data_IF_459342796166
#
_entry.id   IF_459342796166
#
_cell.length_a   1.000
_cell.length_b   1.000
_cell.length_c   1.000
_cell.angle_alpha   90.00
_cell.angle_beta   90.00
_cell.angle_gamma   90.00
#
_symmetry.space_group_name_H-M   'P 1'
#
loop_
_entity.id
_entity.type
_entity.pdbx_description
1 polymer ?
#
# COMPACT_ATOMS: atom_id res chain seq x y z
N UNK A 1 -22.95 -30.59 -4.32
CA UNK A 1 -22.77 -29.11 -4.76
C UNK A 1 -23.81 -28.92 -4.50
N UNK A 2 -24.95 -28.24 -3.89
CA UNK A 2 -26.23 -27.79 -3.92
C UNK A 2 -26.06 -26.28 -4.23
N UNK A 3 -26.17 -26.26 -6.12
CA UNK A 3 -26.28 -24.59 -6.02
C UNK A 3 -27.74 -24.41 -5.84
N UNK A 4 -28.13 -23.55 -4.66
CA UNK A 4 -29.38 -23.20 -4.47
C UNK A 4 -29.34 -21.87 -5.75
N UNK A 5 -30.39 -21.90 -7.00
CA UNK A 5 -30.86 -21.15 -7.96
C UNK A 5 -31.90 -20.25 -7.13
N UNK A 6 -30.85 -19.24 -6.28
CA UNK A 6 -31.69 -17.92 -5.91
C UNK A 6 -32.64 -17.57 -6.97
N UNK A 7 -33.96 -17.76 -6.94
CA UNK A 7 -35.07 -17.35 -7.56
C UNK A 7 -34.57 -15.82 -7.86
N UNK A 8 -34.66 -15.48 -9.25
CA UNK A 8 -34.40 -13.82 -9.81
C UNK A 8 -36.21 -13.37 -9.09
N UNK A 9 -35.67 -12.74 -7.89
CA UNK A 9 -36.84 -12.24 -7.40
C UNK A 9 -36.70 -10.18 -8.02
N UNK A 10 -37.86 -10.25 -8.31
CA UNK A 10 -37.79 -8.54 -7.94
C UNK A 10 -39.05 -8.21 -6.75
N UNK A 11 -38.07 -7.45 -6.35
CA UNK A 11 -39.03 -6.90 -5.02
C UNK A 11 -39.46 -5.75 -5.06
N UNK A 12 -40.12 -5.68 -5.52
CA UNK A 12 -41.31 -4.64 -5.91
C UNK A 12 -42.27 -3.66 -4.88
N UNK A 13 -41.28 -3.29 -3.83
CA UNK A 13 -42.10 -2.86 -3.23
C UNK A 13 -42.77 -1.11 -3.05
N UNK A 14 -43.76 -1.01 -3.80
CA UNK A 14 -44.06 0.44 -4.59
C UNK A 14 -43.46 1.32 -5.47
N UNK A 15 -42.88 0.15 -6.34
CA UNK A 15 -41.94 1.22 -7.26
C UNK A 15 -42.81 1.84 -8.20
N UNK A 16 -43.58 3.19 -8.14
CA UNK A 16 -44.25 4.04 -9.33
C UNK A 16 -43.51 4.26 -10.48
N UNK A 17 -41.96 4.38 -10.46
CA UNK A 17 -41.20 5.02 -11.60
C UNK A 17 -40.40 4.38 -12.29
N UNK A 18 -39.88 4.41 -13.10
CA UNK A 18 -38.82 3.32 -13.64
C UNK A 18 -37.62 3.53 -12.99
N UNK A 19 -37.25 4.67 -12.43
CA UNK A 19 -36.02 5.08 -11.72
C UNK A 19 -36.15 4.05 -10.13
N UNK A 20 -37.69 4.16 -9.14
CA UNK A 20 -37.30 3.17 -8.58
C UNK A 20 -37.72 1.83 -8.65
N UNK A 21 -37.79 1.00 -9.83
CA UNK A 21 -38.07 0.02 -10.19
C UNK A 21 -36.40 -0.19 -10.20
N UNK A 22 -35.44 0.04 -11.47
CA UNK A 22 -34.47 -0.54 -11.67
C UNK A 22 -33.59 -0.10 -9.51
N UNK A 23 -34.16 0.85 -8.76
CA UNK A 23 -33.05 0.81 -7.58
C UNK A 23 -33.77 -0.22 -7.14
N UNK A 24 -34.72 -0.74 -7.18
CA UNK A 24 -36.11 -1.78 -6.11
C UNK A 24 -34.96 -3.24 -6.12
N UNK A 25 -34.66 -3.79 -7.15
CA UNK A 25 -33.84 -4.93 -6.89
C UNK A 25 -32.78 -4.89 -8.83
N UNK A 26 -31.41 -6.02 -8.34
CA UNK A 26 -30.54 -6.67 -9.30
C UNK A 26 -32.08 -7.34 -10.57
N UNK A 27 -32.98 -7.82 -10.12
CA UNK A 27 -33.46 -8.39 -11.02
C UNK A 27 -34.38 -7.74 -11.79
N UNK A 28 -35.09 -6.46 -11.19
CA UNK A 28 -36.29 -5.54 -11.78
C UNK A 28 -36.07 -5.07 -13.18
N UNK A 29 -37.46 -5.10 -13.49
CA UNK A 29 -37.45 -4.23 -14.78
C UNK A 29 -38.68 -3.94 -15.19
N UNK A 30 -38.43 -2.28 -16.16
CA UNK A 30 -39.84 -1.67 -16.56
C UNK A 30 -40.39 -1.31 -17.36
N UNK A 31 -41.37 -1.79 -17.76
CA UNK A 31 -42.30 -1.59 -18.98
C UNK A 31 -42.57 -0.79 -19.46
N UNK A 32 -41.87 0.11 -20.03
CA UNK A 32 -42.07 1.50 -20.98
C UNK A 32 -43.67 1.85 -21.49
N UNK A 33 -44.34 0.97 -22.64
CA UNK A 33 -45.63 0.58 -23.34
C UNK A 33 -46.47 1.41 -22.42
N UNK A 34 -46.90 2.44 -23.60
CA UNK A 34 -48.27 3.18 -22.93
C UNK A 34 -49.32 2.35 -22.22
N UNK A 35 -49.92 1.10 -22.93
CA UNK A 35 -51.60 0.81 -22.61
C UNK A 35 -50.72 -0.85 -21.47
N UNK A 36 -50.11 -0.68 -21.18
CA UNK A 36 -49.29 -2.08 -20.59
C UNK A 36 -50.12 -2.31 -19.16
N UNK A 37 -50.58 -1.30 -18.77
CA UNK A 37 -51.22 -1.42 -17.29
C UNK A 37 -53.28 -1.57 -18.11
N UNK A 38 -53.88 -2.48 -16.91
CA UNK A 38 -55.16 -2.83 -17.14
C UNK A 38 -56.38 -1.43 -16.35
N UNK A 39 -57.18 -0.88 -16.63
CA UNK A 39 -58.22 -0.07 -16.08
C UNK A 39 -57.96 -0.34 -14.46
N UNK A 40 -57.59 0.21 -13.64
CA UNK A 40 -57.82 0.35 -11.80
C UNK A 40 -56.56 -0.86 -11.51
N UNK A 41 -55.26 -1.26 -12.76
CA UNK A 41 -54.06 -1.31 -11.98
C UNK A 41 -53.05 -0.64 -11.69
N UNK A 42 -52.48 -0.27 -10.55
CA UNK A 42 -51.31 0.61 -10.45
C UNK A 42 -50.12 0.47 -11.14
N UNK A 43 -49.32 1.94 -11.17
CA UNK A 43 -48.22 1.74 -12.06
C UNK A 43 -46.99 0.84 -11.92
N UNK A 44 -46.97 0.36 -10.49
CA UNK A 44 -45.95 -0.40 -10.17
C UNK A 44 -46.32 -2.25 -10.49
N UNK A 45 -47.15 -2.24 -11.35
CA UNK A 45 -47.43 -3.19 -12.05
C UNK A 45 -46.15 -3.44 -13.24
N UNK A 46 -46.22 -2.03 -13.54
CA UNK A 46 -45.03 -1.95 -14.84
C UNK A 46 -43.73 -2.19 -14.12
N UNK A 47 -43.19 -2.57 -13.00
CA UNK A 47 -41.89 -3.13 -12.73
C UNK A 47 -42.31 -4.59 -12.02
N UNK A 48 -41.60 -5.46 -12.90
CA UNK A 48 -41.18 -6.84 -12.42
C UNK A 48 -39.82 -7.27 -12.88
N UNK A 49 -39.34 -8.66 -13.11
CA UNK A 49 -38.64 -9.39 -13.73
C UNK A 49 -39.33 -9.34 -15.12
N UNK A 50 -37.95 -9.73 -16.18
CA UNK A 50 -37.95 -9.35 -17.89
C UNK A 50 -38.99 -10.59 -18.18
N UNK A 51 -38.97 -11.73 -17.80
CA UNK A 51 -39.79 -13.19 -18.11
C UNK A 51 -40.77 -12.96 -17.81
N UNK A 52 -41.06 -12.08 -16.47
CA UNK A 52 -43.14 -11.74 -16.03
C UNK A 52 -43.05 -10.81 -17.09
N UNK A 53 -42.73 -9.90 -17.56
CA UNK A 53 -43.22 -8.57 -18.27
C UNK A 53 -43.47 -8.91 -19.66
N UNK A 54 -42.08 -9.71 -20.28
CA UNK A 54 -42.66 -10.61 -21.50
C UNK A 54 -43.74 -11.52 -21.52
N UNK A 55 -43.99 -12.40 -20.36
CA UNK A 55 -45.51 -13.27 -20.06
C UNK A 55 -46.63 -12.62 -20.20
N UNK A 56 -46.19 -11.39 -19.91
CA UNK A 56 -47.97 -9.82 -19.83
C UNK A 56 -48.41 -9.40 -21.05
N UNK A 57 -46.96 -9.79 -22.18
CA UNK A 57 -46.83 -8.75 -23.45
C UNK A 57 -46.49 -7.27 -23.43
N UNK A 58 -45.31 -7.44 -22.73
CA UNK A 58 -44.29 -6.35 -23.48
C UNK A 58 -43.64 -6.44 -23.86
N UNK A 59 -43.12 -5.47 -24.70
CA UNK A 59 -42.00 -6.64 -25.67
C UNK A 59 -40.92 -5.63 -25.37
N UNK A 60 -39.62 -7.05 -25.72
CA UNK A 60 -38.44 -6.50 -25.25
C UNK A 60 -37.90 -5.11 -26.08
N UNK A 61 -38.37 -4.43 -27.08
CA UNK A 61 -38.14 -3.20 -27.11
C UNK A 61 -38.98 -2.47 -26.41
N UNK A 62 -39.53 -2.71 -25.35
CA UNK A 62 -40.17 -1.61 -24.18
C UNK A 62 -39.78 -2.18 -23.19
N UNK A 63 -39.03 -2.99 -22.86
CA UNK A 63 -38.26 -3.48 -21.38
C UNK A 63 -36.96 -2.33 -20.94
N UNK A 64 -37.37 -0.97 -20.10
CA UNK A 64 -35.92 -0.97 -20.01
C UNK A 64 -35.17 -1.60 -18.73
N UNK A 65 -34.05 -2.34 -19.06
CA UNK A 65 -33.83 -3.24 -18.56
C UNK A 65 -31.75 -2.77 -18.26
N UNK A 66 -31.52 -1.88 -17.34
CA UNK A 66 -30.16 -1.76 -17.80
C UNK A 66 -28.90 -2.81 -17.32
N UNK A 67 -27.82 -2.63 -17.94
CA UNK A 67 -27.13 -3.74 -18.18
C UNK A 67 -25.89 -3.25 -17.59
N UNK A 68 -25.16 -4.08 -16.30
CA UNK A 68 -23.84 -3.44 -15.98
C UNK A 68 -22.60 -3.76 -17.12
N UNK A 69 -21.76 -3.09 -17.73
CA UNK A 69 -20.50 -3.33 -17.62
C UNK A 69 -19.52 -2.98 -17.29
N UNK A 70 -18.28 -3.23 -17.71
CA UNK A 70 -16.73 -2.52 -17.61
C UNK A 70 -15.84 -3.20 -18.49
N UNK A 71 -15.83 -2.13 -18.88
CA UNK A 71 -15.23 -2.04 -20.27
C UNK A 71 -13.58 -1.67 -20.15
N UNK A 72 -12.13 -2.22 -20.11
CA UNK A 72 -11.01 -1.88 -20.57
C UNK A 72 -11.06 -0.92 -21.42
N UNK A 73 -10.40 0.49 -21.52
CA UNK A 73 -10.27 1.64 -22.09
C UNK A 73 -8.64 1.21 -22.84
N UNK A 74 -9.00 0.84 -24.07
CA UNK A 74 -7.97 1.07 -25.26
C UNK A 74 -6.30 2.04 -24.72
N UNK A 75 -5.08 1.36 -24.19
CA UNK A 75 -4.76 1.87 -23.69
C UNK A 75 -3.22 1.48 -24.58
N UNK A 76 -2.84 2.75 -25.30
CA UNK A 76 -1.77 2.53 -26.71
C UNK A 76 -0.36 2.74 -26.73
N UNK A 77 -0.24 2.51 -25.04
CA UNK A 77 1.34 2.20 -24.53
C UNK A 77 1.85 0.67 -24.60
N UNK A 78 2.40 0.40 -25.51
CA UNK A 78 2.99 -0.48 -26.01
C UNK A 78 4.57 -0.58 -25.13
N UNK A 79 4.32 -0.15 -23.87
CA UNK A 79 5.59 -0.08 -22.51
C UNK A 79 5.74 -1.10 -21.71
N UNK A 80 7.22 -1.74 -22.24
CA UNK A 80 7.44 -2.71 -21.68
C UNK A 80 7.44 -2.48 -19.52
N UNK A 81 7.61 -1.37 -19.54
CA UNK A 81 7.24 -1.02 -18.09
C UNK A 81 6.29 -1.31 -17.56
N UNK A 82 4.70 -1.40 -18.29
CA UNK A 82 3.66 -1.53 -17.80
C UNK A 82 3.37 -3.02 -17.10
N UNK A 83 3.45 -2.89 -15.64
CA UNK A 83 3.11 -4.11 -14.78
C UNK A 83 1.40 -4.18 -14.59
N UNK A 84 1.04 -3.78 -14.72
CA UNK A 84 -0.64 -4.02 -14.70
C UNK A 84 -1.77 -3.39 -15.74
N UNK A 85 -2.23 -4.30 -16.11
CA UNK A 85 -3.40 -4.12 -17.46
C UNK A 85 -4.98 -4.97 -17.11
N UNK A 86 -5.75 -4.32 -17.97
CA UNK A 86 -5.84 -2.57 -18.37
C UNK A 86 -5.13 -1.47 -17.02
N UNK A 87 -4.48 -0.32 -17.27
CA UNK A 87 -4.33 0.97 -16.40
C UNK A 87 -5.56 1.83 -16.30
N UNK A 88 -6.73 1.67 -17.05
CA UNK A 88 -8.12 2.23 -17.12
C UNK A 88 -9.20 1.62 -17.33
N UNK A 89 -10.56 1.41 -16.56
CA UNK A 89 -11.33 0.80 -17.19
C UNK A 89 -12.45 2.07 -16.86
N UNK A 90 -13.74 1.43 -17.96
CA UNK A 90 -15.16 2.16 -17.84
C UNK A 90 -15.96 1.27 -17.39
N UNK A 91 -16.62 1.58 -15.68
CA UNK A 91 -17.56 1.30 -15.42
C UNK A 91 -18.69 1.65 -15.24
N UNK A 92 -19.91 1.39 -16.17
CA UNK A 92 -20.98 1.50 -15.53
C UNK A 92 -21.92 0.96 -15.10
N UNK A 93 -22.49 0.36 -13.65
CA UNK A 93 -23.12 -0.27 -12.98
C UNK A 93 -24.02 0.16 -12.78
N UNK A 94 -25.56 -0.64 -12.84
CA UNK A 94 -26.47 -0.82 -12.27
C UNK A 94 -26.85 -1.17 -10.88
N UNK A 95 -27.66 -0.55 -10.02
CA UNK A 95 -27.88 -0.69 -8.45
C UNK A 95 -27.99 -2.27 -8.22
N UNK A 96 -27.32 -2.83 -7.31
CA UNK A 96 -27.23 -4.47 -7.09
C UNK A 96 -27.28 -5.27 -8.02
N UNK A 97 -25.96 -4.83 -9.30
CA UNK A 97 -25.82 -5.51 -10.19
C UNK A 97 -23.87 -5.61 -10.12
N UNK A 98 -22.93 -6.96 -10.37
CA UNK A 98 -21.72 -6.57 -10.14
C UNK A 98 -21.43 -6.17 -11.79
N UNK A 99 -19.82 -5.86 -11.92
CA UNK A 99 -19.44 -5.81 -12.89
C UNK A 99 -17.82 -6.48 -12.79
N UNK A 100 -17.91 -7.42 -13.79
CA UNK A 100 -16.58 -8.00 -13.65
C UNK A 100 -15.67 -7.46 -14.54
N UNK A 101 -14.21 -7.54 -14.43
CA UNK A 101 -13.17 -7.23 -15.41
C UNK A 101 -11.89 -8.28 -14.97
N UNK A 102 -11.28 -8.49 -15.65
CA UNK A 102 -9.53 -8.85 -15.24
C UNK A 102 -8.32 -7.93 -15.28
N UNK A 103 -7.80 -8.29 -14.47
CA UNK A 103 -6.43 -7.60 -14.49
C UNK A 103 -5.72 -8.06 -14.42
N UNK A 104 -4.65 -8.05 -14.93
CA UNK A 104 -3.03 -8.96 -15.47
C UNK A 104 -2.11 -8.26 -15.00
N UNK A 105 -1.26 -9.22 -13.69
CA UNK A 105 -0.05 -8.73 -13.03
C UNK A 105 1.45 -8.84 -13.66
N UNK A 106 2.17 -8.31 -14.30
CA UNK A 106 3.52 -9.11 -14.43
C UNK A 106 4.47 -8.36 -13.98
N UNK A 107 4.92 -9.25 -12.71
CA UNK A 107 6.22 -8.44 -12.35
C UNK A 107 7.34 -8.19 -13.44
N UNK A 108 7.78 -6.55 -13.34
CA UNK A 108 9.13 -6.07 -13.84
C UNK A 108 10.34 -6.72 -13.72
N UNK A 109 11.03 -7.28 -14.54
CA UNK A 109 12.39 -8.02 -14.40
C UNK A 109 13.42 -6.63 -13.95
N UNK A 110 14.29 -6.42 -13.18
CA UNK A 110 15.40 -6.10 -13.21
C UNK A 110 14.74 -4.00 -12.49
N UNK A 111 13.67 -4.40 -12.07
CA UNK A 111 13.24 -3.46 -11.13
C UNK A 111 14.37 -2.90 -10.39
N UNK A 112 14.63 -1.72 -10.35
CA UNK A 112 15.26 -0.87 -9.20
C UNK A 112 14.55 -1.29 -8.32
N UNK A 113 15.80 -1.50 -7.40
CA UNK A 113 15.81 -1.54 -5.87
C UNK A 113 16.16 -0.34 -4.76
N UNK A 114 15.66 0.28 -3.98
CA UNK A 114 16.44 1.50 -2.46
C UNK A 114 15.95 0.59 -1.10
N UNK A 115 17.66 0.05 -1.08
CA UNK A 115 17.68 -0.40 0.73
C UNK A 115 18.05 0.70 0.94
N UNK A 116 17.29 1.59 2.41
CA UNK A 116 17.47 2.26 3.45
C UNK A 116 17.54 1.93 4.62
N UNK A 117 18.75 1.29 4.94
CA UNK A 117 19.33 0.67 6.39
C UNK A 117 18.87 1.47 7.55
N UNK A 118 17.98 1.25 8.30
CA UNK A 118 17.84 2.45 9.25
C UNK A 118 18.21 1.21 10.93
N UNK A 119 19.30 1.58 11.59
CA UNK A 119 20.10 1.04 12.31
C UNK A 119 19.19 1.76 14.01
N UNK A 120 19.22 1.20 14.95
CA UNK A 120 19.48 1.40 15.85
C UNK A 120 20.95 1.16 16.90
N UNK A 121 21.06 2.64 17.30
CA UNK A 121 22.74 2.66 17.91
C UNK A 121 22.49 2.93 19.45
N UNK A 122 21.71 2.19 19.91
CA UNK A 122 21.31 2.22 21.38
C UNK A 122 22.83 1.19 21.85
N UNK A 123 23.08 1.13 23.21
CA UNK A 123 24.10 0.71 23.39
C UNK A 123 23.86 -1.00 23.61
N UNK A 124 22.93 -1.83 23.48
CA UNK A 124 22.97 -2.81 23.08
C UNK A 124 22.95 -3.35 21.61
N UNK A 125 23.00 -2.46 21.03
CA UNK A 125 23.47 -2.45 18.91
C UNK A 125 25.07 -2.69 19.01
N UNK A 126 26.05 -2.64 19.90
CA UNK A 126 27.52 -2.88 20.23
C UNK A 126 27.91 -3.26 19.08
N UNK A 127 27.65 -4.88 19.78
CA UNK A 127 28.39 -6.06 18.60
C UNK A 127 27.58 -5.96 17.13
N UNK A 128 26.31 -5.59 17.08
CA UNK A 128 25.77 -5.61 15.60
C UNK A 128 25.90 -4.34 14.83
N UNK A 129 26.81 -3.48 15.54
CA UNK A 129 27.23 -2.34 14.12
C UNK A 129 28.53 -2.64 13.99
N UNK A 130 29.42 -3.75 15.33
CA UNK A 130 30.38 -4.14 14.05
C UNK A 130 30.33 -5.10 12.97
N UNK A 131 29.47 -6.05 13.07
CA UNK A 131 28.70 -7.09 12.05
C UNK A 131 28.14 -6.36 10.63
N UNK A 132 27.79 -5.18 10.92
CA UNK A 132 27.28 -4.05 9.66
C UNK A 132 28.29 -3.82 9.13
N UNK A 133 29.26 -3.19 9.93
CA UNK A 133 30.23 -2.47 9.28
C UNK A 133 31.36 -3.45 8.33
N UNK A 134 30.98 -4.80 8.58
CA UNK A 134 31.41 -5.86 7.20
C UNK A 134 30.85 -6.27 6.43
N UNK A 135 29.46 -5.56 6.58
CA UNK A 135 28.08 -6.25 5.69
C UNK A 135 27.83 -5.50 4.03
N UNK A 136 28.40 -3.88 4.63
CA UNK A 136 27.88 -2.86 3.34
C UNK A 136 28.51 -3.56 1.77
N UNK A 137 29.38 -3.89 1.35
CA UNK A 137 30.18 -4.45 0.32
C UNK A 137 28.79 -5.96 -0.01
N UNK A 138 28.87 -6.63 0.84
CA UNK A 138 28.10 -8.06 0.72
C UNK A 138 26.85 -7.85 0.21
N UNK A 139 26.10 -6.87 1.07
CA UNK A 139 24.96 -6.70 1.02
C UNK A 139 24.45 -6.49 -0.53
N UNK A 140 25.17 -4.70 -1.08
CA UNK A 140 24.88 -4.43 -2.34
C UNK A 140 25.75 -5.24 -3.48
N UNK A 141 26.38 -6.07 -3.26
CA UNK A 141 26.60 -6.89 -4.05
C UNK A 141 25.88 -7.88 -4.31
N UNK A 142 25.18 -8.34 -3.31
CA UNK A 142 23.71 -9.54 -3.48
C UNK A 142 22.79 -8.44 -3.96
N UNK A 143 22.39 -7.61 -3.66
CA UNK A 143 21.30 -6.74 -4.57
C UNK A 143 21.54 -6.53 -5.95
N UNK A 144 22.65 -6.21 -6.46
CA UNK A 144 23.26 -5.91 -7.83
C UNK A 144 22.82 -7.62 -8.34
N UNK A 145 23.23 -8.45 -7.91
CA UNK A 145 23.18 -9.55 -8.73
C UNK A 145 21.62 -10.30 -9.01
N UNK A 146 20.53 -9.16 -8.32
CA UNK A 146 19.28 -9.42 -8.69
C UNK A 146 18.88 -8.48 -9.42
N UNK A 147 19.25 -7.09 -9.22
CA UNK A 147 18.89 -6.04 -10.18
C UNK A 147 19.68 -5.43 -10.50
N UNK A 148 19.82 -4.70 -11.73
CA UNK A 148 20.84 -4.05 -12.33
C UNK A 148 20.53 -2.36 -11.92
N UNK A 149 19.88 -2.05 -11.14
CA UNK A 149 19.82 -1.08 -10.91
C UNK A 149 19.61 -0.66 -8.81
N UNK A 150 20.64 -1.18 -8.01
CA UNK A 150 20.86 -1.23 -6.73
C UNK A 150 20.85 0.11 -6.00
N UNK A 151 20.02 0.51 -5.15
CA UNK A 151 21.12 1.47 -4.42
C UNK A 151 21.16 1.51 -2.62
N UNK A 152 21.56 1.45 -1.82
CA UNK A 152 21.75 1.62 -0.74
C UNK A 152 22.20 3.39 -0.03
N UNK A 153 21.46 3.16 1.28
CA UNK A 153 21.76 4.51 1.97
C UNK A 153 21.49 4.32 3.63
N UNK A 154 21.77 4.96 4.51
CA UNK A 154 22.35 4.72 5.64
C UNK A 154 21.20 5.92 6.94
N UNK A 155 21.08 5.38 8.03
CA UNK A 155 20.29 6.13 9.37
C UNK A 155 20.07 5.38 10.68
N UNK A 156 20.00 6.50 11.43
CA UNK A 156 20.48 5.82 12.75
C UNK A 156 19.70 6.42 13.75
N UNK A 157 18.95 5.97 14.78
CA UNK A 157 17.85 6.23 15.93
C UNK A 157 18.62 5.64 17.29
N UNK A 158 18.04 6.40 18.23
CA UNK A 158 18.23 5.94 19.32
C UNK A 158 16.98 5.77 20.23
N UNK A 159 17.08 7.24 21.31
CA UNK A 159 15.43 7.76 21.65
C UNK A 159 15.44 9.44 21.87
N UNK A 160 14.19 9.64 22.11
CA UNK A 160 13.56 11.34 21.73
C UNK A 160 14.71 11.74 23.17
N UNK A 161 15.55 13.05 23.00
CA UNK A 161 16.56 13.33 23.66
C UNK A 161 16.06 14.10 24.58
N UNK A 162 14.99 13.76 25.34
CA UNK A 162 14.11 14.24 26.75
C UNK A 162 13.71 13.03 27.75
N UNK A 163 13.79 13.63 29.04
CA UNK A 163 12.88 12.72 30.45
C UNK A 163 11.84 12.26 29.77
N UNK A 164 11.47 11.21 30.10
CA UNK A 164 12.17 10.19 31.00
C UNK A 164 12.98 9.01 30.03
N UNK A 165 13.28 9.24 28.57
CA UNK A 165 14.01 8.29 27.48
C UNK A 165 15.46 8.88 27.54
N UNK A 166 16.10 9.40 28.08
CA UNK A 166 17.37 10.01 28.47
C UNK A 166 17.83 11.10 30.03
N UNK A 167 18.83 10.82 30.03
CA UNK A 167 19.20 11.13 31.45
C UNK A 167 19.31 12.54 31.04
N UNK A 168 19.17 14.31 31.66
CA UNK A 168 19.38 15.38 30.80
C UNK A 168 20.59 16.02 32.23
N UNK A 169 21.28 15.11 32.72
CA UNK A 169 22.58 15.46 33.56
C UNK A 169 23.59 15.59 32.28
N UNK A 170 24.32 16.50 32.61
CA UNK A 170 25.72 17.08 31.99
C UNK A 170 26.61 16.34 31.41
N UNK A 171 26.86 15.17 32.55
CA UNK A 171 27.96 14.06 32.01
C UNK A 171 27.46 13.01 31.53
N UNK A 172 25.88 12.94 31.50
CA UNK A 172 25.19 11.29 30.78
C UNK A 172 24.88 12.19 29.65
N UNK A 173 24.69 13.29 29.28
CA UNK A 173 24.44 13.64 27.99
C UNK A 173 25.81 13.37 26.78
N UNK A 174 26.83 14.10 27.91
CA UNK A 174 28.23 13.49 27.12
C UNK A 174 28.33 12.56 27.05
N UNK A 175 28.45 11.44 27.63
CA UNK A 175 28.79 9.57 27.43
C UNK A 175 27.54 8.73 27.88
N UNK A 176 26.29 8.53 27.34
CA UNK A 176 25.50 7.94 27.97
C UNK A 176 25.44 6.60 27.90
N UNK A 177 26.62 5.81 28.30
CA UNK A 177 26.85 4.55 28.22
C UNK A 177 27.05 4.13 29.71
N UNK A 178 26.21 3.13 30.17
CA UNK A 178 26.36 2.94 31.73
C UNK A 178 27.89 2.43 31.82
N UNK A 179 28.81 1.62 30.87
CA UNK A 179 29.91 2.08 31.41
C UNK A 179 30.51 3.09 30.63
N UNK A 180 31.81 3.72 31.57
CA UNK A 180 32.27 4.37 31.77
C UNK A 180 34.09 4.24 30.89
N UNK A 181 34.09 3.37 30.48
CA UNK A 181 35.12 2.81 29.70
C UNK A 181 35.18 3.14 28.35
N UNK A 182 33.61 2.73 28.00
CA UNK A 182 33.09 2.81 26.67
C UNK A 182 32.60 4.23 26.29
N UNK A 183 33.34 4.71 25.31
CA UNK A 183 33.06 6.31 24.99
C UNK A 183 31.64 6.28 23.93
N UNK A 184 30.82 6.53 24.17
CA UNK A 184 29.53 6.80 23.52
C UNK A 184 29.53 7.76 23.11
N UNK A 185 28.38 8.28 22.04
CA UNK A 185 27.97 9.44 21.18
C UNK A 185 26.91 9.95 21.99
N UNK A 186 26.50 11.34 22.17
CA UNK A 186 25.58 11.85 22.97
C UNK A 186 24.32 11.53 22.33
N UNK A 187 23.07 11.23 22.80
CA UNK A 187 22.11 10.59 22.77
C UNK A 187 21.05 11.91 21.64
N UNK A 188 20.62 10.74 20.60
CA UNK A 188 19.73 11.51 19.14
C UNK A 188 18.44 10.76 19.22
N UNK A 189 17.79 11.32 18.30
CA UNK A 189 16.51 10.60 18.22
C UNK A 189 16.91 10.11 16.78
N UNK A 190 16.73 10.89 15.91
CA UNK A 190 16.88 10.17 14.24
C UNK A 190 18.24 11.36 13.52
N UNK A 191 19.21 10.86 12.87
CA UNK A 191 20.07 10.69 12.08
C UNK A 191 19.93 10.43 10.35
N UNK A 192 19.65 11.01 9.51
CA UNK A 192 20.29 10.87 8.15
C UNK A 192 21.59 11.02 7.96
N UNK A 193 22.57 10.09 7.56
CA UNK A 193 23.85 9.63 7.80
C UNK A 193 24.34 9.47 6.26
N UNK A 194 23.21 8.80 5.16
CA UNK A 194 24.19 8.24 3.79
C UNK A 194 22.59 8.35 2.90
N UNK A 195 22.42 9.36 2.20
CA UNK A 195 20.97 9.79 1.02
C UNK A 195 21.53 8.64 -0.06
N UNK A 196 20.95 7.82 -0.43
CA UNK A 196 20.54 6.54 -1.51
C UNK A 196 21.66 6.36 -2.57
N UNK A 197 22.78 6.08 -2.34
CA UNK A 197 24.22 5.62 -3.36
C UNK A 197 23.78 4.38 -4.09
N UNK A 198 24.40 3.80 -5.47
CA UNK A 198 24.60 2.71 -6.01
C UNK A 198 26.22 2.64 -5.44
N UNK A 199 27.02 3.69 -4.75
CA UNK A 199 29.02 3.23 -4.36
C UNK A 199 28.55 2.23 -2.88
N UNK A 200 29.22 1.12 -2.75
CA UNK A 200 28.91 0.33 -1.61
C UNK A 200 29.93 0.38 -0.87
N UNK A 201 31.23 1.46 -1.13
CA UNK A 201 32.23 1.93 -0.19
C UNK A 201 31.88 3.14 0.74
N UNK A 202 30.56 4.47 -0.10
CA UNK A 202 30.51 5.42 0.87
C UNK A 202 29.29 4.73 1.75
N UNK A 203 28.81 3.59 1.66
CA UNK A 203 27.75 3.04 2.81
C UNK A 203 28.86 2.28 3.62
N UNK A 204 30.10 1.43 3.68
CA UNK A 204 30.64 1.12 4.65
C UNK A 204 31.62 2.20 5.27
N UNK A 205 32.55 3.15 4.88
CA UNK A 205 32.91 4.18 5.17
C UNK A 205 32.01 5.03 6.47
N UNK A 206 30.72 5.21 5.79
CA UNK A 206 29.62 6.42 6.56
C UNK A 206 29.28 5.02 8.25
N UNK A 207 28.84 4.41 7.68
CA UNK A 207 28.73 2.93 8.98
C UNK A 207 29.79 3.10 9.77
N UNK A 208 31.02 2.84 8.95
CA UNK A 208 32.29 2.69 9.83
C UNK A 208 32.64 3.70 10.67
N UNK A 209 32.10 5.00 10.39
CA UNK A 209 32.69 6.48 11.56
C UNK A 209 31.45 6.33 12.93
N UNK A 210 30.75 5.10 12.35
CA UNK A 210 29.59 5.53 13.93
C UNK A 210 30.15 4.57 15.21
N UNK A 211 29.72 4.97 16.18
CA UNK A 211 29.95 4.29 17.43
C UNK A 211 28.22 4.21 18.07
N UNK A 212 28.06 3.93 19.04
CA UNK A 212 26.81 3.29 19.57
C UNK A 212 26.59 4.92 20.38
N UNK A 213 25.15 4.65 21.46
CA UNK A 213 24.95 5.69 22.43
C UNK A 213 24.14 4.87 23.25
N UNK A 214 23.02 5.28 23.84
CA UNK A 214 22.41 4.89 25.08
C UNK A 214 21.12 6.24 25.64
N UNK A 215 20.17 4.96 26.57
CA UNK A 215 19.16 5.76 26.81
C UNK A 215 19.29 4.97 27.95
N UNK A 216 17.59 5.92 28.75
CA UNK A 216 17.58 4.59 29.86
C UNK A 216 16.51 3.29 30.12
N UNK A 217 15.63 3.92 29.08
CA UNK A 217 14.86 2.80 29.07
C UNK A 217 14.83 1.63 27.91
N UNK A 218 14.09 0.67 28.05
CA UNK A 218 14.14 -0.03 26.97
C UNK A 218 13.45 0.03 25.90
N UNK A 219 12.54 0.10 25.56
CA UNK A 219 11.60 0.72 24.33
C UNK A 219 12.69 1.77 23.57
N UNK A 220 12.68 2.34 22.10
CA UNK A 220 13.15 2.72 21.14
C UNK A 220 12.44 3.87 20.32
N UNK A 221 13.00 4.91 20.16
CA UNK A 221 12.62 6.26 19.26
C UNK A 221 12.41 5.18 17.62
N UNK A 222 12.40 4.15 17.42
CA UNK A 222 12.53 3.72 16.34
C UNK A 222 11.40 4.21 15.62
N UNK A 223 10.10 4.06 16.02
CA UNK A 223 8.95 4.56 14.57
C UNK A 223 9.10 6.04 14.37
N UNK A 224 9.80 6.86 15.17
CA UNK A 224 9.67 8.69 14.62
C UNK A 224 11.19 8.08 13.54
N UNK A 225 11.83 7.25 13.29
CA UNK A 225 12.81 7.09 12.82
C UNK A 225 12.46 7.21 11.41
N UNK A 226 11.51 6.06 11.51
CA UNK A 226 10.86 5.34 10.27
C UNK A 226 9.70 5.94 9.37
N UNK A 227 8.97 7.19 10.41
CA UNK A 227 8.52 8.36 9.80
C UNK A 227 9.06 8.69 8.92
N UNK A 228 10.16 9.68 9.68
CA UNK A 228 10.98 10.60 8.77
C UNK A 228 11.57 10.24 7.87
N UNK A 229 11.98 8.64 7.70
CA UNK A 229 12.71 7.97 6.20
C UNK A 229 11.44 7.80 5.56
N UNK A 230 9.87 7.68 5.72
CA UNK A 230 9.13 7.52 5.01
C UNK A 230 8.65 8.51 4.32
N UNK A 231 8.40 10.17 5.05
CA UNK A 231 8.27 11.05 4.43
C UNK A 231 9.23 12.13 3.60
N UNK A 232 10.46 12.01 4.22
CA UNK A 232 11.83 12.99 3.83
C UNK A 232 12.09 12.54 2.35
N UNK A 233 11.30 12.09 1.74
CA UNK A 233 11.17 11.90 0.05
C UNK A 233 12.04 12.01 -0.79
N UNK A 234 12.24 12.40 -2.23
CA UNK A 234 13.19 12.35 -3.09
C UNK A 234 14.57 13.56 -2.96
N UNK A 235 14.26 14.57 -2.02
CA UNK A 235 14.80 15.74 -2.04
C UNK A 235 16.28 15.69 -0.84
N UNK A 236 15.99 14.63 0.29
CA UNK A 236 16.97 14.10 1.25
C UNK A 236 17.21 13.04 1.21
N UNK A 237 16.60 12.06 1.55
CA UNK A 237 16.91 10.34 0.83
C UNK A 237 17.43 10.15 -0.43
N UNK A 238 16.66 10.73 -1.12
CA UNK A 238 16.54 10.35 -3.03
C UNK A 238 16.25 8.81 -3.83
N UNK A 239 14.74 8.81 -3.24
CA UNK A 239 14.22 7.80 -3.66
C UNK A 239 13.90 7.69 -5.50
N UNK A 240 14.41 6.44 -5.32
CA UNK A 240 13.79 6.38 -7.42
C UNK A 240 12.62 6.73 -7.53
N UNK A 241 12.04 7.71 -8.41
CA UNK A 241 10.92 8.13 -8.77
C UNK A 241 10.07 6.51 -9.21
N UNK A 242 10.59 6.16 -9.68
CA UNK A 242 9.67 4.47 -10.43
C UNK A 242 9.92 3.67 -9.18
N UNK A 243 10.16 3.68 -7.94
CA UNK A 243 9.76 2.86 -6.85
C UNK A 243 8.70 3.48 -5.80
N UNK A 244 7.98 2.64 -6.04
CA UNK A 244 6.53 2.97 -5.54
C UNK A 244 6.47 2.65 -3.93
N UNK A 245 7.41 1.49 -3.76
CA UNK A 245 7.26 0.25 -2.47
C UNK A 245 8.77 1.19 -1.93
N UNK A 246 8.85 2.00 -0.73
CA UNK A 246 9.77 2.01 0.04
C UNK A 246 10.05 0.94 0.56
N UNK A 247 10.50 -0.31 0.67
CA UNK A 247 10.86 -0.80 1.42
C UNK A 247 11.91 -0.50 2.50
N UNK A 248 11.48 -0.09 3.88
CA UNK A 248 11.70 0.65 4.98
C UNK A 248 12.22 -0.65 5.55
N UNK A 249 13.28 -1.64 5.74
CA UNK A 249 13.79 -2.77 6.75
C UNK A 249 14.21 -1.99 7.83
N UNK A 250 13.73 -2.03 8.95
CA UNK A 250 14.16 -1.51 10.56
C UNK A 250 14.86 -3.35 10.58
N UNK A 251 16.17 -3.20 10.93
CA UNK A 251 16.73 -4.48 11.35
C UNK A 251 16.98 -4.42 13.27
N UNK A 252 16.06 -4.22 13.79
CA UNK A 252 16.49 -5.04 15.08
C UNK A 252 16.84 -6.24 15.44
N UNK A 253 18.43 -7.08 15.03
CA UNK A 253 18.87 -8.08 15.19
C UNK A 253 18.35 -8.77 17.16
N UNK A 254 17.39 -8.95 16.86
CA UNK A 254 17.14 -9.68 18.40
C UNK A 254 17.95 -10.90 18.52
N UNK A 255 19.11 -10.95 19.66
CA UNK A 255 19.62 -11.87 20.05
C UNK A 255 18.51 -12.14 21.21
N UNK A 256 17.86 -13.15 21.14
CA UNK A 256 17.31 -13.96 21.86
C UNK A 256 18.22 -14.39 23.32
N UNK A 257 17.79 -13.81 24.03
CA UNK A 257 18.44 -14.91 25.43
C UNK A 257 18.15 -15.77 25.41
#
# INVERSE_FOLDING_TARGET
LCVLAHAQVCTKTRANTCQECIQSGAHCAWCKKLNFTTAGEPDSARCDTENVLLGRGCSKADIINPISTALPERSQSKDDTVQLTPRRIRLKLRPGKTGEFEVKFRRAEGYPVDLYYLMDLSYSMFDDLINVKSLGDNLLNALNNITKSAQIGFGSFVDKTVLPFVSTHPEQLKNPCPDKTIACQPPFSFKHILTLTPDGNKFKKQVGVQSISGNLDSPEGGLDAMMQVAVCGVSKICYHSSVKHKNLQTFKLNHGM
#
